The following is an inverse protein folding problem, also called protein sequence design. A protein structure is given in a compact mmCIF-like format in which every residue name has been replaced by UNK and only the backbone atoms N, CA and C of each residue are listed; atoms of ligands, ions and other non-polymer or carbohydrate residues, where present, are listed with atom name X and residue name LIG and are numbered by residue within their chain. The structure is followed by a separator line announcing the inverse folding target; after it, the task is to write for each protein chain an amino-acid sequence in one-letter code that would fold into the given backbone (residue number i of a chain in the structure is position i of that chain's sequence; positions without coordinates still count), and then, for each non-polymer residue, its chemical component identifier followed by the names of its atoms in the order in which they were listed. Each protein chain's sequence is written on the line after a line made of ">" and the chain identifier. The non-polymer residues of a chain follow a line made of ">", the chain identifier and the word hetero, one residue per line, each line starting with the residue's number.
data_IF_366366338606
#
_entry.id   IF_366366338606
#
_cell.length_a   1.000
_cell.length_b   1.000
_cell.length_c   1.000
_cell.angle_alpha   90.00
_cell.angle_beta   90.00
_cell.angle_gamma   90.00
#
_symmetry.space_group_name_H-M   'P 1'
#
loop_
_entity.id
_entity.type
_entity.pdbx_description
1 polymer ?
#
# COMPACT_ATOMS: atom_id res chain seq x y z
N UNK A 1 2.90 3.89 10.05
CA UNK A 1 1.93 2.82 10.41
C UNK A 1 2.13 2.00 8.89
N UNK A 2 2.61 0.49 9.14
CA UNK A 2 2.25 -0.75 8.07
C UNK A 2 0.91 -1.27 8.31
N UNK A 3 0.23 -1.70 7.56
CA UNK A 3 -0.58 -2.24 7.37
C UNK A 3 -0.07 -3.48 6.42
N UNK A 4 -0.73 -4.74 6.99
CA UNK A 4 -0.66 -5.80 5.44
C UNK A 4 -2.11 -5.60 4.93
N UNK A 5 -1.63 -6.40 3.50
CA UNK A 5 -2.78 -6.23 2.90
C UNK A 5 -2.42 -8.00 2.12
N UNK A 6 -3.68 -8.55 1.94
CA UNK A 6 -3.42 -9.49 1.00
C UNK A 6 -3.61 -9.38 -0.51
N UNK A 7 -3.67 -8.25 -0.87
CA UNK A 7 -3.85 -8.38 -2.62
C UNK A 7 -3.57 -6.13 -2.72
N UNK A 8 -2.31 -6.20 -2.89
CA UNK A 8 -1.66 -4.66 -2.52
C UNK A 8 -2.17 -3.90 -3.72
N UNK A 9 -2.23 -4.48 -4.81
CA UNK A 9 -2.73 -3.88 -6.51
C UNK A 9 -4.37 -3.61 -6.29
N UNK A 10 -5.40 -4.66 -5.64
CA UNK A 10 -6.69 -4.44 -5.63
C UNK A 10 -6.84 -3.69 -4.00
N UNK A 11 -6.09 -3.33 -3.23
CA UNK A 11 -5.92 -2.33 -2.24
C UNK A 11 -5.74 -0.96 -2.80
N UNK A 12 -4.72 -0.47 -3.60
CA UNK A 12 -4.46 0.72 -3.91
C UNK A 12 -5.65 0.79 -4.98
N UNK A 13 -6.63 0.06 -6.13
CA UNK A 13 -7.11 0.65 -6.52
C UNK A 13 -8.47 1.04 -6.10
N UNK A 14 -8.50 0.37 -4.82
CA UNK A 14 -9.87 0.78 -3.90
C UNK A 14 -9.58 1.96 -3.54
N UNK A 15 -8.47 2.40 -2.73
CA UNK A 15 -7.99 3.72 -2.35
C UNK A 15 -7.98 4.23 -3.37
N UNK A 16 -7.48 4.46 -4.50
CA UNK A 16 -8.05 5.38 -5.46
C UNK A 16 -9.36 5.83 -5.75
N UNK A 17 -10.04 4.89 -5.78
CA UNK A 17 -11.26 5.17 -6.14
C UNK A 17 -12.44 6.01 -5.68
N UNK A 18 -11.70 5.51 -4.13
CA UNK A 18 -11.88 6.73 -3.57
C UNK A 18 -11.91 8.10 -2.84
N UNK A 19 -10.90 8.16 -3.68
CA UNK A 19 -10.17 9.63 -3.68
C UNK A 19 -9.23 9.58 -3.02
N UNK A 20 -8.63 8.56 -2.37
CA UNK A 20 -7.27 8.79 -1.38
C UNK A 20 -5.84 9.52 -2.82
N UNK A 21 -5.24 10.12 -1.88
CA UNK A 21 -3.95 10.57 -2.98
C UNK A 21 -2.80 9.30 -2.64
N UNK A 22 -2.12 8.83 -3.47
CA UNK A 22 -1.20 7.53 -3.49
C UNK A 22 0.15 8.23 -3.51
N UNK A 23 1.43 8.07 -2.25
CA UNK A 23 2.73 8.39 -3.35
C UNK A 23 3.29 7.08 -3.72
N UNK A 24 2.45 6.10 -4.05
CA UNK A 24 3.06 4.87 -4.84
C UNK A 24 1.92 4.61 -5.65
N UNK A 25 1.32 4.96 -6.85
CA UNK A 25 0.95 4.45 -7.86
C UNK A 25 1.17 2.66 -7.82
N UNK A 26 2.41 2.70 -8.01
CA UNK A 26 2.91 1.32 -8.28
C UNK A 26 3.85 0.47 -7.24
N UNK A 27 3.16 -0.87 -7.05
CA UNK A 27 3.83 -1.22 -5.90
C UNK A 27 5.36 -1.10 -6.18
N UNK A 28 6.34 -1.18 -4.95
CA UNK A 28 7.62 -1.34 -4.99
C UNK A 28 8.14 -2.63 -4.52
N UNK A 29 8.95 -3.08 -4.69
CA UNK A 29 9.68 -4.58 -4.48
C UNK A 29 9.99 -4.12 -2.44
N UNK A 30 9.44 -5.07 -1.66
CA UNK A 30 10.34 -4.42 -0.08
C UNK A 30 10.95 -5.92 0.07
N UNK A 31 11.24 -5.95 1.35
CA UNK A 31 11.98 -7.04 1.72
C UNK A 31 11.46 -8.72 1.75
N UNK A 32 12.27 -9.78 0.94
CA UNK A 32 12.04 -10.49 1.18
C UNK A 32 11.13 -11.28 0.15
N UNK A 33 10.69 -10.33 -1.21
CA UNK A 33 10.10 -10.04 -1.99
C UNK A 33 8.34 -9.77 -1.80
N UNK A 34 8.41 -8.99 -0.89
CA UNK A 34 7.09 -8.39 -0.36
C UNK A 34 7.08 -7.48 -1.21
N UNK A 35 5.64 -6.70 -1.68
CA UNK A 35 5.28 -5.26 -2.44
C UNK A 35 5.07 -4.57 -1.39
N UNK A 36 5.12 -3.43 -1.46
CA UNK A 36 5.12 -2.24 -0.44
C UNK A 36 4.34 -0.95 -1.32
N UNK A 37 3.63 -0.69 -0.79
CA UNK A 37 3.10 0.93 -1.71
C UNK A 37 2.45 2.25 -0.33
N UNK A 38 3.06 3.24 -0.36
CA UNK A 38 2.59 4.16 0.42
C UNK A 38 1.58 5.23 0.09
N UNK A 39 0.65 5.42 1.50
CA UNK A 39 -0.65 6.23 1.02
C UNK A 39 -0.11 7.91 2.03
N UNK A 40 -0.77 8.73 1.12
CA UNK A 40 -0.13 10.03 1.76
C UNK A 40 -0.84 10.73 2.87
N UNK A 41 0.09 11.30 3.88
CA UNK A 41 -0.50 11.47 5.19
C UNK A 41 -1.83 11.83 4.76
N UNK A 42 -2.33 13.19 4.38
CA UNK A 42 -3.57 13.92 3.80
C UNK A 42 -4.70 12.60 4.11
N UNK A 43 -4.42 11.27 3.14
CA UNK A 43 -5.29 10.82 2.89
C UNK A 43 -6.09 9.92 4.02
N UNK A 44 -4.79 9.80 5.09
CA UNK A 44 -5.14 9.19 6.60
C UNK A 44 -4.73 9.10 7.62
N UNK A 45 -5.50 10.83 7.63
CA UNK A 45 -5.43 11.39 9.44
C UNK A 45 -3.74 12.08 9.61
N UNK A 46 -3.28 11.89 8.48
CA UNK A 46 -1.95 13.10 8.51
C UNK A 46 -0.69 12.30 8.83
N UNK A 47 -1.43 10.56 8.91
CA UNK A 47 0.20 9.46 9.61
C UNK A 47 0.37 9.06 7.83
N UNK A 48 1.57 9.22 7.38
CA UNK A 48 1.93 8.04 6.52
C UNK A 48 2.06 6.46 6.57
N UNK A 49 1.53 6.23 5.88
CA UNK A 49 1.16 4.83 5.84
C UNK A 49 1.52 4.09 4.93
N UNK A 50 2.08 2.86 5.25
CA UNK A 50 2.66 1.83 4.34
C UNK A 50 1.48 0.59 4.23
N UNK A 51 1.43 0.24 3.52
CA UNK A 51 0.50 -1.14 2.93
C UNK A 51 1.63 -1.95 2.20
N UNK A 52 1.64 -3.10 2.97
CA UNK A 52 2.31 -4.30 2.76
C UNK A 52 2.07 -4.90 2.34
N UNK A 53 2.19 -6.43 1.03
CA UNK A 53 1.86 -7.35 0.71
C UNK A 53 3.31 -8.25 0.54
N UNK A 54 2.85 -9.40 1.74
CA UNK A 54 3.82 -10.15 2.22
C UNK A 54 3.99 -11.25 0.67
N UNK A 55 5.40 -11.95 0.77
CA UNK A 55 5.59 -13.00 -0.09
C UNK A 55 4.78 -13.90 -0.04
N UNK A 56 4.40 -14.31 -1.22
CA UNK A 56 3.25 -15.68 -0.81
C UNK A 56 3.86 -16.74 -1.07
N UNK A 57 4.04 -17.97 -0.22
CA UNK A 57 4.49 -19.15 -0.23
C UNK A 57 4.37 -19.99 -1.41
N UNK A 58 5.40 -20.56 -1.90
CA UNK A 58 5.35 -21.58 -3.01
C UNK A 58 5.32 -22.71 -3.18
#
# INVERSE_FOLDING_TARGET
>A
IAYGVDDLLAALDSLRADGAQLVDETPRHGFGGSAIAFVHPKSVGGVLTELVQAAQAS
#
